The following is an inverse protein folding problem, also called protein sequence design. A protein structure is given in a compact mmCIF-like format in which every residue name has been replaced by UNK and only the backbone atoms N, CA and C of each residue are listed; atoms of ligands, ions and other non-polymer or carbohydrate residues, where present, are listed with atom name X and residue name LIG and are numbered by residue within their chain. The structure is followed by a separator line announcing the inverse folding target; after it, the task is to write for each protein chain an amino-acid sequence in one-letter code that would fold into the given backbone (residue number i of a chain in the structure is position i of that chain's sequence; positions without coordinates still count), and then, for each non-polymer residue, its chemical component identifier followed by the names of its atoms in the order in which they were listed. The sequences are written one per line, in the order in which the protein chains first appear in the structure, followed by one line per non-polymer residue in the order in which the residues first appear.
data_IF_434367269077
#
_entry.id   IF_434367269077
#
_cell.length_a   1.000
_cell.length_b   1.000
_cell.length_c   1.000
_cell.angle_alpha   90.00
_cell.angle_beta   90.00
_cell.angle_gamma   90.00
#
_symmetry.space_group_name_H-M   'P 1'
#
loop_
_entity.id
_entity.type
_entity.pdbx_description
1 polymer ?
#
# COMPACT_ATOMS: atom_id res chain seq x y z
N UNK A 1 -53.63 41.64 1.77
CA UNK A 1 -53.05 40.53 1.94
C UNK A 1 -51.50 40.61 1.10
N UNK A 2 -50.36 39.72 1.82
CA UNK A 2 -49.16 39.39 1.46
C UNK A 2 -47.63 41.09 1.85
N UNK A 3 -47.97 41.11 2.99
CA UNK A 3 -47.18 41.39 3.77
C UNK A 3 -46.66 40.50 5.11
N UNK A 4 -47.82 40.53 5.99
CA UNK A 4 -47.33 39.48 7.19
C UNK A 4 -47.28 38.08 7.03
N UNK A 5 -46.94 37.85 6.07
CA UNK A 5 -46.73 35.93 5.75
C UNK A 5 -44.82 36.30 5.89
N UNK A 6 -44.60 36.98 5.07
CA UNK A 6 -43.40 36.87 4.99
C UNK A 6 -42.29 37.08 6.14
N UNK A 7 -42.86 37.97 7.09
CA UNK A 7 -42.17 37.83 8.37
C UNK A 7 -42.28 36.37 9.09
N UNK A 8 -43.73 35.26 9.22
CA UNK A 8 -43.63 34.25 9.68
C UNK A 8 -42.84 33.37 8.97
N UNK A 9 -41.92 33.29 7.83
CA UNK A 9 -41.19 32.12 7.23
C UNK A 9 -39.75 32.69 7.63
N UNK A 10 -39.71 33.82 8.07
CA UNK A 10 -38.37 34.36 8.16
C UNK A 10 -38.17 33.29 9.29
N UNK A 11 -38.94 33.27 10.42
CA UNK A 11 -38.13 33.10 11.58
C UNK A 11 -38.29 31.23 11.49
N UNK A 12 -39.13 30.66 11.12
CA UNK A 12 -39.01 29.47 10.91
C UNK A 12 -37.72 28.93 10.13
N UNK A 13 -37.38 29.69 9.07
CA UNK A 13 -35.82 29.61 8.45
C UNK A 13 -34.82 29.49 8.97
N UNK A 14 -34.65 30.53 9.45
CA UNK A 14 -33.19 30.74 10.70
C UNK A 14 -32.90 29.34 11.80
N UNK A 15 -34.66 29.00 12.49
CA UNK A 15 -34.24 28.05 13.64
C UNK A 15 -33.44 26.66 12.85
N UNK A 16 -34.05 26.18 11.64
CA UNK A 16 -33.49 24.94 11.13
C UNK A 16 -32.25 24.82 10.55
N UNK A 17 -31.81 26.01 10.10
CA UNK A 17 -30.44 26.21 9.43
C UNK A 17 -29.12 26.53 11.34
N UNK A 18 -29.45 26.70 12.26
CA UNK A 18 -28.90 26.61 13.67
C UNK A 18 -28.68 25.44 13.81
N UNK A 19 -30.13 24.61 14.06
CA UNK A 19 -29.90 23.55 14.57
C UNK A 19 -28.94 22.39 13.85
N UNK A 20 -28.86 22.54 12.37
CA UNK A 20 -28.18 21.32 11.52
C UNK A 20 -26.54 21.81 11.86
N UNK A 21 -26.42 22.96 11.77
CA UNK A 21 -25.06 23.19 11.79
C UNK A 21 -23.85 22.49 13.38
N UNK A 22 -24.98 22.81 13.93
CA UNK A 22 -24.39 22.10 15.52
C UNK A 22 -24.21 20.45 15.51
N UNK A 23 -25.29 19.95 15.02
CA UNK A 23 -25.46 18.47 14.90
C UNK A 23 -24.26 17.97 14.05
N UNK A 24 -24.16 18.73 12.76
CA UNK A 24 -22.68 18.33 11.99
C UNK A 24 -21.63 18.13 12.87
N UNK A 25 -21.21 19.89 13.58
CA UNK A 25 -20.06 19.81 13.91
C UNK A 25 -19.41 18.96 15.08
N UNK A 26 -20.69 18.36 16.27
CA UNK A 26 -20.53 17.64 16.97
C UNK A 26 -20.22 15.81 16.30
N UNK A 27 -20.64 15.73 15.09
CA UNK A 27 -20.66 14.35 14.13
C UNK A 27 -19.62 14.04 13.83
N UNK A 28 -18.68 15.79 13.23
CA UNK A 28 -17.82 15.85 12.50
C UNK A 28 -16.11 15.54 13.18
N UNK A 29 -16.46 15.80 14.98
CA UNK A 29 -15.19 15.92 15.77
C UNK A 29 -15.19 13.94 15.93
N UNK A 30 -14.39 13.64 14.68
CA UNK A 30 -13.55 12.50 14.89
C UNK A 30 -12.66 12.38 16.11
N UNK A 31 -12.84 11.24 17.05
CA UNK A 31 -11.89 12.24 18.49
C UNK A 31 -10.58 11.48 17.70
N UNK A 32 -9.26 12.39 17.59
CA UNK A 32 -8.48 11.61 17.63
C UNK A 32 -7.50 10.38 17.36
N UNK A 33 -7.21 9.78 16.65
CA UNK A 33 -6.93 8.36 16.86
C UNK A 33 -5.62 8.70 17.81
N UNK A 34 -5.92 8.49 18.97
CA UNK A 34 -4.71 7.92 19.81
C UNK A 34 -4.27 6.65 19.92
N UNK A 35 -3.05 6.62 19.97
CA UNK A 35 -2.37 4.81 19.66
C UNK A 35 -2.85 4.32 21.09
N UNK A 36 -3.68 3.43 20.72
CA UNK A 36 -3.89 2.91 21.93
C UNK A 36 -2.51 2.20 22.50
N UNK A 37 -2.60 1.64 23.72
CA UNK A 37 -1.11 0.92 24.11
C UNK A 37 -0.91 0.37 23.52
N UNK A 38 0.39 0.39 23.16
CA UNK A 38 1.55 -0.55 22.70
C UNK A 38 2.08 -2.01 23.09
N UNK A 39 1.23 -3.25 22.81
CA UNK A 39 1.81 -4.20 23.09
C UNK A 39 3.71 -4.87 22.99
N UNK A 40 4.01 -3.72 22.30
CA UNK A 40 5.63 -4.14 21.90
C UNK A 40 6.20 -3.06 22.65
N UNK A 41 5.30 -2.09 23.66
CA UNK A 41 6.07 -0.58 24.32
C UNK A 41 6.18 0.38 22.96
N UNK A 42 7.14 1.67 24.39
CA UNK A 42 7.38 2.80 23.19
C UNK A 42 8.48 2.69 22.51
N UNK A 43 8.17 3.73 21.30
CA UNK A 43 8.96 4.10 20.28
C UNK A 43 10.49 4.35 20.87
N UNK A 44 11.76 3.76 20.37
CA UNK A 44 13.20 4.07 20.96
C UNK A 44 13.28 5.47 19.94
N UNK A 45 14.63 6.09 19.98
CA UNK A 45 15.21 7.04 19.32
C UNK A 45 15.61 5.95 17.81
N UNK A 46 15.95 6.36 16.53
CA UNK A 46 16.11 5.79 15.23
C UNK A 46 17.00 5.09 15.55
N UNK A 47 17.45 3.95 14.86
CA UNK A 47 18.38 2.91 14.28
C UNK A 47 19.55 3.78 13.44
N UNK A 48 20.60 2.82 13.37
CA UNK A 48 21.07 3.00 12.13
C UNK A 48 20.35 3.04 11.16
N UNK A 49 19.61 2.45 10.83
CA UNK A 49 18.27 2.86 9.51
C UNK A 49 17.72 3.61 9.29
N UNK A 50 17.64 4.83 10.22
CA UNK A 50 17.03 5.70 10.58
C UNK A 50 15.16 5.10 10.91
N UNK A 51 14.92 4.25 11.43
CA UNK A 51 13.94 3.14 11.87
C UNK A 51 13.63 3.59 13.57
N UNK A 52 12.35 3.85 13.63
CA UNK A 52 12.42 3.86 15.80
C UNK A 52 11.91 2.51 15.99
N UNK A 53 12.00 1.85 16.51
CA UNK A 53 11.52 0.84 17.23
C UNK A 53 11.51 0.54 18.00
N UNK A 54 10.79 -0.31 18.59
CA UNK A 54 10.70 -0.54 20.33
C UNK A 54 11.43 -1.90 20.71
N UNK A 55 11.80 -1.47 22.22
CA UNK A 55 12.82 -2.36 22.61
C UNK A 55 12.94 -3.73 22.05
N UNK A 56 13.84 -4.58 21.84
CA UNK A 56 13.96 -5.91 21.31
C UNK A 56 13.78 -6.07 19.42
N UNK A 57 13.27 -4.91 19.01
CA UNK A 57 12.95 -5.46 17.91
C UNK A 57 14.60 -4.51 16.97
N UNK A 58 14.87 -5.01 15.94
CA UNK A 58 16.19 -4.47 15.00
C UNK A 58 15.42 -4.61 13.68
N UNK A 59 16.26 -3.61 12.67
CA UNK A 59 16.04 -3.82 11.13
C UNK A 59 17.01 -3.88 10.59
N UNK A 60 16.95 -4.41 9.44
CA UNK A 60 17.69 -4.38 8.06
C UNK A 60 17.60 -4.24 7.01
N UNK A 61 18.19 -3.46 6.15
CA UNK A 61 17.89 -3.07 4.49
C UNK A 61 18.41 -4.27 4.15
N UNK A 62 17.08 -4.55 3.45
CA UNK A 62 17.47 -6.08 2.24
C UNK A 62 17.28 -5.09 0.77
N UNK A 63 16.86 -4.79 0.38
CA UNK A 63 17.25 -3.48 -0.91
C UNK A 63 16.91 -1.92 -0.86
N UNK A 64 17.94 -1.48 -1.48
CA UNK A 64 17.67 0.09 -2.15
C UNK A 64 16.67 0.22 -3.34
N UNK A 65 16.55 1.30 -3.72
CA UNK A 65 16.23 1.56 -4.99
C UNK A 65 17.26 1.79 -6.05
N UNK A 66 17.53 1.56 -7.34
CA UNK A 66 18.66 1.96 -8.03
C UNK A 66 19.92 0.97 -7.46
N UNK A 67 19.99 0.27 -6.53
CA UNK A 67 21.15 -0.59 -6.09
C UNK A 67 21.06 -1.76 -6.57
N UNK A 68 22.16 -2.44 -6.49
CA UNK A 68 22.36 -3.91 -6.82
C UNK A 68 21.85 -5.07 -4.98
N UNK A 69 21.31 -5.62 -5.00
CA UNK A 69 20.43 -6.53 -4.30
C UNK A 69 21.93 -6.92 -3.92
N UNK A 70 21.91 -7.17 -2.23
CA UNK A 70 23.76 -7.67 -1.60
C UNK A 70 23.62 -9.42 -2.08
N UNK A 71 24.43 -9.48 -2.37
CA UNK A 71 24.63 -11.38 -2.89
C UNK A 71 24.46 -11.43 -3.98
N UNK A 72 23.70 -10.82 -5.02
CA UNK A 72 23.36 -10.44 -6.16
C UNK A 72 23.59 -10.08 -7.01
N UNK A 73 23.63 -10.45 -8.80
CA UNK A 73 23.68 -9.39 -9.45
C UNK A 73 22.41 -8.07 -9.87
N UNK A 74 21.39 -8.59 -9.16
CA UNK A 74 20.28 -7.57 -9.64
C UNK A 74 19.76 -6.17 -8.79
N UNK A 75 19.69 -5.79 -9.99
CA UNK A 75 19.56 -4.01 -9.45
C UNK A 75 17.53 -3.88 -8.85
N UNK A 76 18.04 -3.52 -7.77
CA UNK A 76 15.92 -3.13 -7.47
C UNK A 76 15.43 -2.19 -8.00
N UNK A 77 14.09 -2.13 -8.11
CA UNK A 77 13.27 -1.12 -9.29
C UNK A 77 13.43 0.03 -8.19
N UNK A 78 13.05 0.75 -8.90
CA UNK A 78 12.81 2.25 -8.07
C UNK A 78 11.37 2.56 -7.84
N UNK A 79 11.09 3.33 -7.26
CA UNK A 79 9.84 3.46 -6.13
C UNK A 79 9.49 1.84 -5.83
N UNK A 80 9.91 1.39 -4.62
CA UNK A 80 9.32 0.04 -4.22
C UNK A 80 7.92 0.55 -3.63
N UNK A 81 7.02 -0.10 -3.52
CA UNK A 81 5.77 0.13 -3.35
C UNK A 81 4.85 -1.37 -2.48
N UNK A 82 3.62 -1.78 -2.56
CA UNK A 82 2.98 -2.30 -2.13
C UNK A 82 3.63 -4.05 -2.76
N UNK A 83 4.08 -5.03 -1.32
CA UNK A 83 4.76 -6.24 -1.79
C UNK A 83 3.81 -7.04 -0.30
N UNK A 84 4.45 -8.29 -0.52
CA UNK A 84 3.99 -9.22 0.31
C UNK A 84 5.04 -10.63 0.63
N UNK A 85 5.03 -10.96 1.60
CA UNK A 85 6.22 -12.57 1.96
C UNK A 85 5.30 -13.90 1.07
N UNK A 86 5.79 -14.53 0.50
CA UNK A 86 5.01 -15.72 0.52
C UNK A 86 6.51 -16.81 0.98
N UNK A 87 5.98 -18.06 1.21
CA UNK A 87 6.73 -19.53 1.63
C UNK A 87 7.43 -19.69 0.37
N UNK A 88 8.34 -19.86 0.30
CA UNK A 88 8.79 -20.98 -1.00
C UNK A 88 10.07 -21.93 0.10
N UNK A 89 9.04 -23.36 0.25
CA UNK A 89 9.99 -24.08 0.92
C UNK A 89 10.44 -23.73 2.13
N UNK A 90 11.78 -24.38 3.00
CA UNK A 90 12.17 -23.77 4.18
C UNK A 90 12.25 -21.82 4.09
N UNK A 91 12.57 -21.26 2.79
CA UNK A 91 12.54 -20.42 3.01
C UNK A 91 11.30 -19.28 2.50
N UNK A 92 11.23 -18.34 2.08
CA UNK A 92 10.50 -17.17 1.76
C UNK A 92 11.03 -16.49 0.70
N UNK A 93 9.92 -15.38 -0.08
CA UNK A 93 10.08 -14.48 -1.07
C UNK A 93 9.63 -13.39 -0.78
N UNK A 94 10.49 -12.31 -1.01
CA UNK A 94 8.99 -11.02 -0.35
C UNK A 94 9.13 -10.29 -2.37
N UNK A 95 7.96 -10.18 -2.54
CA UNK A 95 7.49 -9.52 -3.72
C UNK A 95 7.03 -8.13 -3.33
N UNK A 96 7.82 -7.27 -5.03
CA UNK A 96 7.21 -5.34 -4.02
C UNK A 96 7.06 -5.05 -6.02
N UNK A 97 6.10 -4.06 -5.41
CA UNK A 97 5.84 -3.51 -6.92
C UNK A 97 6.61 -2.21 -7.07
N UNK A 98 6.80 -1.68 -8.25
CA UNK A 98 7.15 -0.93 -8.56
C UNK A 98 6.80 0.56 -9.26
N UNK A 99 6.28 1.25 -8.84
CA UNK A 99 5.50 2.54 -8.55
C UNK A 99 6.10 3.25 -9.47
N UNK A 100 6.49 3.00 -10.68
CA UNK A 100 7.37 3.93 -11.51
C UNK A 100 6.60 4.16 -13.00
N UNK A 101 6.07 5.46 -13.54
CA UNK A 101 5.35 5.56 -14.99
C UNK A 101 6.39 5.08 -16.15
N UNK A 102 5.51 5.32 -17.27
CA UNK A 102 5.95 4.72 -19.33
C UNK A 102 6.81 3.62 -18.78
N UNK A 103 5.79 2.61 -18.62
CA UNK A 103 6.65 1.10 -18.78
C UNK A 103 7.63 0.80 -17.94
N UNK A 104 7.85 1.64 -17.13
CA UNK A 104 9.05 1.49 -15.63
C UNK A 104 8.56 0.25 -14.41
N UNK A 105 7.18 0.54 -14.67
CA UNK A 105 6.52 -0.33 -13.40
C UNK A 105 6.78 -1.84 -13.71
N UNK A 106 6.29 -2.86 -12.72
CA UNK A 106 6.37 -3.61 -12.58
C UNK A 106 6.70 -4.41 -11.07
N UNK A 107 7.24 -6.00 -11.10
CA UNK A 107 6.65 -6.52 -9.79
C UNK A 107 8.59 -7.15 -10.00
N UNK A 108 9.02 -7.31 -9.02
CA UNK A 108 10.68 -7.20 -8.57
C UNK A 108 10.15 -8.69 -7.10
N UNK A 109 11.19 -9.56 -7.09
CA UNK A 109 11.29 -10.50 -5.60
C UNK A 109 12.75 -10.47 -5.47
N UNK A 110 12.74 -10.74 -3.90
CA UNK A 110 13.82 -10.82 -2.94
C UNK A 110 13.95 -13.12 -2.49
N UNK A 111 14.31 -13.65 -2.33
CA UNK A 111 14.26 -14.93 -2.28
C UNK A 111 15.35 -14.72 -0.69
N UNK A 112 15.02 -15.31 0.05
CA UNK A 112 15.33 -15.74 1.56
C UNK A 112 15.64 -16.99 1.65
N UNK A 113 16.71 -18.02 2.38
CA UNK A 113 16.46 -18.84 3.42
C UNK A 113 15.75 -18.69 4.82
N UNK A 114 15.76 -20.20 4.95
CA UNK A 114 15.40 -20.40 6.19
C UNK A 114 16.32 -19.17 7.41
N UNK A 115 17.15 -18.90 7.34
CA UNK A 115 17.50 -18.13 7.83
C UNK A 115 17.72 -16.53 8.09
N UNK A 116 16.68 -16.01 6.86
CA UNK A 116 16.63 -14.86 6.29
C UNK A 116 17.84 -14.29 5.37
N UNK A 117 18.26 -15.12 5.38
CA UNK A 117 19.92 -14.21 4.27
C UNK A 117 19.43 -14.85 2.79
N UNK A 118 19.70 -13.78 2.03
CA UNK A 118 19.29 -13.41 0.52
C UNK A 118 20.25 -14.15 -0.26
N UNK A 119 19.39 -14.84 -1.00
CA UNK A 119 19.91 -16.05 -1.77
C UNK A 119 19.75 -16.00 -3.04
N UNK A 120 18.89 -14.88 -3.78
CA UNK A 120 18.39 -14.53 -5.25
C UNK A 120 17.33 -13.58 -5.31
N UNK A 121 17.39 -12.27 -6.53
CA UNK A 121 17.02 -11.55 -6.84
C UNK A 121 16.88 -11.48 -8.50
N UNK A 122 14.91 -11.08 -8.68
CA UNK A 122 14.81 -11.07 -10.24
C UNK A 122 13.73 -10.06 -10.09
N UNK A 123 13.04 -10.18 -11.53
CA UNK A 123 12.07 -9.44 -11.95
C UNK A 123 10.51 -10.50 -12.54
N UNK A 124 9.69 -9.73 -11.72
CA UNK A 124 8.52 -11.09 -12.41
C UNK A 124 7.57 -10.36 -13.21
N UNK A 125 7.33 -9.05 -13.14
CA UNK A 125 6.77 -8.57 -14.05
C UNK A 125 7.20 -7.44 -14.61
N UNK A 126 6.83 -6.79 -15.74
CA UNK A 126 7.57 -5.48 -16.42
C UNK A 126 6.85 -5.09 -17.57
N UNK A 127 7.23 -3.78 -17.85
CA UNK A 127 6.36 -3.26 -19.14
C UNK A 127 5.33 -2.54 -18.71
N UNK A 128 4.57 -2.85 -17.23
CA UNK A 128 3.47 -2.05 -16.60
C UNK A 128 3.88 -0.73 -16.29
N UNK A 129 2.73 -0.29 -16.05
CA UNK A 129 2.96 1.26 -15.35
C UNK A 129 2.54 1.51 -13.69
N UNK A 130 3.16 2.41 -13.26
CA UNK A 130 2.55 2.70 -11.52
C UNK A 130 2.12 1.50 -10.67
N UNK A 131 2.50 0.38 -10.93
CA UNK A 131 2.00 -0.71 -9.79
C UNK A 131 2.43 -0.18 -8.65
N UNK A 132 0.88 0.07 -7.75
CA UNK A 132 1.39 0.59 -6.69
C UNK A 132 0.58 -0.47 -5.38
N UNK A 133 -0.16 -0.47 -5.36
CA UNK A 133 -0.73 -1.96 -4.09
C UNK A 133 -0.95 -3.36 -5.19
N UNK A 134 -1.70 -4.34 -4.23
CA UNK A 134 -1.61 -5.71 -4.69
C UNK A 134 -2.16 -6.23 -3.67
N UNK A 135 -2.20 -7.95 -3.79
CA UNK A 135 -2.53 -8.77 -2.59
C UNK A 135 -2.55 -9.88 -2.89
N UNK A 136 -2.27 -11.21 -2.07
CA UNK A 136 -1.94 -12.32 -2.48
C UNK A 136 -3.46 -12.81 -2.55
N UNK A 137 -4.08 -14.10 -3.02
CA UNK A 137 -4.62 -14.95 -3.74
C UNK A 137 -4.89 -16.25 -2.88
N UNK A 138 -5.86 -16.84 -2.74
CA UNK A 138 -5.86 -18.32 -2.42
C UNK A 138 -5.08 -18.92 -2.78
N UNK A 139 -4.78 -18.91 -4.28
CA UNK A 139 -3.90 -19.93 -4.96
C UNK A 139 -1.84 -19.64 -4.75
N UNK A 140 -1.39 -18.63 -3.68
CA UNK A 140 -0.14 -18.42 -3.36
C UNK A 140 0.43 -17.70 -4.72
N UNK A 141 -0.67 -16.46 -4.98
CA UNK A 141 -0.04 -15.73 -6.62
C UNK A 141 -0.50 -14.08 -5.95
N UNK A 142 0.66 -13.38 -6.35
CA UNK A 142 0.71 -12.28 -6.74
C UNK A 142 -0.53 -11.33 -7.71
N UNK A 143 -1.00 -10.90 -6.70
CA UNK A 143 -2.06 -9.32 -7.77
C UNK A 143 -1.62 -8.41 -7.77
N UNK A 144 -0.83 -7.69 -8.89
CA UNK A 144 -0.68 -6.19 -8.39
C UNK A 144 -1.36 -5.03 -9.65
N UNK A 145 -1.48 -4.03 -9.01
CA UNK A 145 -2.45 -2.75 -9.80
C UNK A 145 -1.69 -1.55 -10.21
N UNK A 146 -2.02 -1.83 -11.65
CA UNK A 146 -1.67 -0.44 -11.95
C UNK A 146 -2.57 0.96 -11.58
N UNK A 147 -2.04 1.88 -10.97
CA UNK A 147 -2.35 3.37 -10.72
C UNK A 147 -2.36 4.49 -12.17
N UNK A 148 -3.55 4.33 -13.02
CA UNK A 148 -3.50 4.74 -14.20
C UNK A 148 -4.56 5.82 -14.12
N UNK A 149 -4.66 6.79 -14.55
CA UNK A 149 -6.00 7.83 -15.19
C UNK A 149 -6.94 7.48 -16.18
N UNK A 150 -6.67 6.29 -17.40
CA UNK A 150 -7.06 5.96 -18.12
C UNK A 150 -8.16 4.50 -18.06
N UNK A 151 -8.37 3.96 -16.77
CA UNK A 151 -9.42 3.16 -16.54
C UNK A 151 -11.03 3.30 -17.03
N UNK A 152 -11.18 3.17 -17.79
CA UNK A 152 -12.99 2.92 -17.90
C UNK A 152 -13.63 2.36 -16.49
N UNK A 153 -14.83 2.90 -15.66
CA UNK A 153 -15.10 2.44 -15.03
C UNK A 153 -16.83 3.19 -14.44
N UNK A 154 -17.55 2.65 -14.89
CA UNK A 154 -19.28 2.57 -14.02
C UNK A 154 -19.26 2.08 -12.58
N UNK A 155 -18.75 2.46 -11.29
CA UNK A 155 -19.03 2.29 -10.05
C UNK A 155 -19.03 0.86 -9.94
N UNK A 156 -18.53 1.26 -8.04
CA UNK A 156 -17.23 1.69 -7.85
C UNK A 156 -16.02 1.00 -7.01
N UNK A 157 -15.44 0.35 -7.94
CA UNK A 157 -14.06 -0.18 -7.66
C UNK A 157 -12.75 0.54 -8.40
N UNK A 158 -12.01 1.21 -7.30
CA UNK A 158 -11.09 2.01 -7.95
C UNK A 158 -9.75 1.10 -7.61
N UNK A 159 -9.00 1.30 -8.99
CA UNK A 159 -7.83 0.01 -9.48
C UNK A 159 -8.03 -1.16 -10.17
N UNK A 160 -7.38 -0.81 -11.37
CA UNK A 160 -7.60 -1.97 -12.27
C UNK A 160 -6.07 -2.61 -12.02
N UNK A 161 -6.52 -3.64 -10.99
CA UNK A 161 -5.80 -5.52 -10.86
C UNK A 161 -6.13 -5.71 -11.74
N UNK A 162 -5.00 -6.33 -12.14
CA UNK A 162 -5.00 -7.36 -13.08
C UNK A 162 -3.43 -7.92 -13.70
N UNK A 163 -2.75 -8.31 -12.91
CA UNK A 163 -1.78 -9.52 -13.24
C UNK A 163 -1.68 -10.61 -12.04
N UNK A 164 -1.72 -11.81 -12.23
CA UNK A 164 -2.15 -12.91 -11.32
C UNK A 164 -0.45 -13.64 -11.30
N UNK A 165 0.50 -13.68 -10.74
CA UNK A 165 1.67 -14.14 -10.81
C UNK A 165 1.52 -15.88 -9.93
N UNK A 166 1.46 -17.10 -10.52
CA UNK A 166 1.88 -17.82 -9.78
C UNK A 166 3.48 -17.77 -8.92
N UNK A 167 3.00 -17.91 -7.96
CA UNK A 167 4.71 -18.52 -6.96
C UNK A 167 5.79 -18.38 -7.55
N UNK A 168 7.07 -17.49 -7.63
CA UNK A 168 8.15 -17.41 -7.30
C UNK A 168 9.19 -18.20 -7.68
N UNK A 169 8.44 -19.69 -8.23
CA UNK A 169 9.64 -20.73 -8.79
C UNK A 169 9.88 -19.99 -10.34
N UNK A 170 10.68 -20.24 -10.65
CA UNK A 170 11.38 -20.07 -12.15
C UNK A 170 10.62 -21.44 -12.79
N UNK A 171 9.40 -20.78 -13.21
CA UNK A 171 8.69 -21.43 -14.30
C UNK A 171 8.92 -20.81 -15.78
N UNK A 172 9.58 -21.05 -16.35
CA UNK A 172 9.73 -20.71 -17.81
C UNK A 172 8.54 -21.16 -18.87
N UNK A 173 7.71 -19.58 -18.73
CA UNK A 173 6.74 -19.37 -19.41
C UNK A 173 7.36 -19.53 -21.21
N UNK A 174 7.69 -20.89 -21.55
CA UNK A 174 8.30 -21.25 -23.19
C UNK A 174 7.65 -20.92 -24.52
N UNK A 175 7.98 -20.07 -25.26
CA UNK A 175 7.43 -20.42 -26.56
C UNK A 175 6.37 -18.78 -27.26
#
# INVERSE_FOLDING_TARGET
MERLTLLRAAVIGVGAAAFSGSLWRQAAVAYPALPGPSPYGELQTADANGIMLPAGFTSRVIARSGQTVSGTGYTWHNAPDGGECFADGTGWVYVSNAEVGSGGGGVSAVKFDSNAQITGAYRILGGTNRNCAGGSTPRNTWLSCEEVDTGYATRPTRGGCLYVFRQARRGVLGS
#
